data_IF_959723959406
#
_entry.id   IF_959723959406
#
_cell.length_a   1.000
_cell.length_b   1.000
_cell.length_c   1.000
_cell.angle_alpha   90.00
_cell.angle_beta   90.00
_cell.angle_gamma   90.00
#
_symmetry.space_group_name_H-M   'P 1'
#
loop_
_entity.id
_entity.type
_entity.pdbx_description
1 polymer ?
#
# COMPACT_ATOMS: atom_id res chain seq x y z
N UNK A 1 68.36 -22.20 -18.62
CA UNK A 1 68.30 -23.35 -19.59
C UNK A 1 66.58 -24.08 -18.48
N UNK A 2 65.72 -23.84 -19.47
CA UNK A 2 65.57 -23.84 -21.33
C UNK A 2 63.79 -23.33 -21.29
N UNK A 3 64.30 -22.86 -22.25
CA UNK A 3 63.02 -22.55 -23.35
C UNK A 3 61.75 -22.50 -22.79
N UNK A 4 60.84 -21.14 -23.54
CA UNK A 4 60.17 -20.71 -24.76
C UNK A 4 59.09 -21.64 -25.26
N UNK A 5 58.07 -21.39 -25.40
CA UNK A 5 57.44 -21.47 -26.75
C UNK A 5 56.00 -20.26 -26.66
N UNK A 6 56.25 -19.04 -27.61
CA UNK A 6 55.18 -18.84 -27.26
C UNK A 6 54.00 -19.24 -28.35
N UNK A 7 53.22 -19.29 -28.58
CA UNK A 7 51.83 -19.13 -29.60
C UNK A 7 50.64 -17.97 -29.67
N UNK A 8 51.07 -17.51 -30.79
CA UNK A 8 50.13 -16.79 -31.40
C UNK A 8 49.06 -17.05 -31.51
N UNK A 9 47.68 -15.79 -32.03
CA UNK A 9 46.63 -16.09 -32.28
C UNK A 9 45.40 -15.99 -32.51
N UNK A 10 45.36 -14.49 -32.29
CA UNK A 10 44.36 -13.39 -32.52
C UNK A 10 43.22 -13.56 -32.72
N UNK A 11 42.06 -12.29 -32.91
CA UNK A 11 40.91 -12.01 -32.10
C UNK A 11 39.16 -12.40 -32.85
N UNK A 12 38.40 -12.86 -32.48
CA UNK A 12 36.76 -12.63 -32.95
C UNK A 12 36.68 -11.81 -32.29
N UNK A 13 36.50 -10.61 -33.86
CA UNK A 13 35.69 -9.97 -34.04
C UNK A 13 34.30 -9.79 -35.19
N UNK A 14 33.37 -9.62 -35.22
CA UNK A 14 32.33 -8.91 -35.93
C UNK A 14 31.04 -10.46 -35.80
N UNK A 15 30.12 -10.11 -35.38
CA UNK A 15 28.97 -9.11 -36.56
C UNK A 15 27.72 -8.63 -35.45
N UNK A 16 27.33 -7.52 -35.32
CA UNK A 16 26.45 -7.04 -35.65
C UNK A 16 25.08 -7.33 -36.75
N UNK A 17 24.10 -7.63 -36.26
CA UNK A 17 22.92 -6.85 -37.93
C UNK A 17 22.26 -6.62 -37.17
N UNK A 18 22.32 -4.75 -37.90
CA UNK A 18 21.06 -3.80 -37.95
C UNK A 18 20.01 -4.17 -38.87
N UNK A 19 18.85 -4.69 -39.08
CA UNK A 19 17.86 -4.04 -39.97
C UNK A 19 16.70 -4.41 -39.66
N UNK A 20 15.34 -3.47 -39.75
CA UNK A 20 15.11 -2.32 -40.48
C UNK A 20 13.91 -1.93 -40.37
N UNK A 21 13.25 -1.06 -39.93
CA UNK A 21 11.93 -0.14 -40.26
C UNK A 21 10.93 -1.26 -40.97
N UNK A 22 9.79 -1.55 -40.57
CA UNK A 22 8.34 -0.79 -41.65
C UNK A 22 7.16 -0.69 -39.67
N UNK A 23 7.10 0.82 -40.03
CA UNK A 23 5.97 1.65 -40.80
C UNK A 23 4.70 0.71 -41.04
N UNK A 24 3.49 0.77 -40.32
CA UNK A 24 2.38 0.35 -40.50
C UNK A 24 1.23 1.32 -39.15
N UNK A 25 1.14 2.33 -40.09
CA UNK A 25 0.07 3.67 -40.21
C UNK A 25 -1.35 2.52 -40.92
N UNK A 26 -2.37 3.13 -40.06
CA UNK A 26 -3.63 2.83 -40.41
C UNK A 26 -4.94 4.06 -39.58
N UNK A 27 -4.45 5.36 -39.47
CA UNK A 27 -6.03 6.27 -39.61
C UNK A 27 -6.96 5.50 -40.07
N UNK A 28 -8.52 6.17 -38.97
CA UNK A 28 -9.52 6.31 -39.67
C UNK A 28 -10.05 7.08 -38.46
N UNK A 29 -9.68 8.61 -38.92
CA UNK A 29 -10.61 9.99 -38.05
C UNK A 29 -12.20 9.47 -38.78
N UNK A 30 -13.06 9.84 -38.05
CA UNK A 30 -14.44 10.75 -38.33
C UNK A 30 -15.02 11.43 -37.74
N UNK A 31 -14.83 12.70 -38.14
CA UNK A 31 -14.71 14.01 -37.22
C UNK A 31 -16.96 14.48 -37.52
N UNK A 32 -16.96 15.25 -36.52
CA UNK A 32 -18.91 15.52 -36.77
C UNK A 32 -18.70 16.56 -37.59
N UNK A 33 -20.17 16.59 -37.59
CA UNK A 33 -21.53 18.06 -37.97
C UNK A 33 -21.62 18.15 -39.19
N UNK A 34 -22.46 19.30 -40.08
CA UNK A 34 -23.53 19.85 -39.09
C UNK A 34 -25.07 19.80 -39.78
N UNK A 35 -25.82 19.92 -39.03
CA UNK A 35 -27.14 20.36 -39.10
C UNK A 35 -27.87 21.52 -40.39
N UNK A 36 -29.21 20.86 -40.78
CA UNK A 36 -29.98 21.45 -41.34
C UNK A 36 -31.30 20.36 -40.77
N UNK A 37 -32.74 21.13 -39.60
CA UNK A 37 -33.26 23.05 -40.28
C UNK A 37 -35.04 22.66 -40.43
N UNK A 38 -35.76 23.11 -39.54
CA UNK A 38 -37.00 23.61 -39.97
C UNK A 38 -38.16 22.31 -39.51
N UNK A 39 -38.54 23.09 -38.34
CA UNK A 39 -39.97 23.36 -37.74
C UNK A 39 -41.31 22.17 -37.55
N UNK A 40 -42.12 22.51 -36.62
CA UNK A 40 -43.24 22.10 -36.66
C UNK A 40 -43.77 21.94 -35.09
N UNK A 41 -43.75 22.84 -33.90
CA UNK A 41 -45.19 22.87 -33.50
C UNK A 41 -46.14 21.55 -34.00
N UNK A 42 -47.20 21.21 -32.72
CA UNK A 42 -47.59 21.87 -31.77
C UNK A 42 -47.81 20.76 -30.43
N UNK A 43 -47.97 21.36 -29.44
CA UNK A 43 -48.41 21.05 -28.03
C UNK A 43 -49.82 20.43 -27.60
N UNK A 44 -50.15 19.35 -28.07
CA UNK A 44 -51.51 18.61 -27.50
C UNK A 44 -51.23 17.67 -26.62
N UNK A 45 -50.96 17.39 -25.67
CA UNK A 45 -51.84 16.20 -25.08
C UNK A 45 -52.07 16.46 -23.02
N UNK A 46 -52.64 18.12 -22.64
CA UNK A 46 -53.44 18.32 -21.98
C UNK A 46 -55.13 18.82 -22.15
N UNK A 47 -55.53 17.63 -22.13
CA UNK A 47 -57.13 17.64 -22.48
C UNK A 47 -57.71 16.29 -22.66
N UNK A 48 -57.44 15.08 -22.22
CA UNK A 48 -57.76 13.59 -22.34
C UNK A 48 -58.87 13.89 -21.12
N UNK A 49 -59.31 14.50 -20.21
CA UNK A 49 -60.16 14.28 -19.34
C UNK A 49 -61.53 14.66 -18.79
N UNK A 50 -62.27 14.56 -20.48
CA UNK A 50 -63.53 15.62 -20.87
C UNK A 50 -64.60 14.87 -21.40
N UNK A 51 -64.39 14.03 -22.19
CA UNK A 51 -64.96 13.32 -22.98
C UNK A 51 -65.73 11.42 -22.67
N UNK A 52 -66.43 11.02 -21.53
CA UNK A 52 -67.27 10.65 -21.46
C UNK A 52 -68.26 10.15 -20.30
N UNK A 53 -68.81 10.92 -19.85
CA UNK A 53 -69.49 10.25 -18.95
C UNK A 53 -70.88 10.20 -19.64
N UNK A 54 -71.91 9.13 -19.13
CA UNK A 54 -72.74 8.66 -20.69
C UNK A 54 -72.84 7.52 -21.11
N UNK A 55 -72.66 6.40 -20.26
CA UNK A 55 -73.75 5.38 -20.25
C UNK A 55 -73.98 4.58 -18.73
N UNK A 56 -74.79 4.47 -17.92
CA UNK A 56 -74.79 4.06 -16.75
C UNK A 56 -74.42 2.95 -16.35
N UNK A 57 -73.45 2.15 -15.87
CA UNK A 57 -73.14 0.91 -15.25
C UNK A 57 -72.22 1.51 -14.08
N UNK A 58 -72.75 1.49 -12.76
CA UNK A 58 -72.21 1.68 -11.24
C UNK A 58 -70.92 0.81 -11.44
N UNK A 59 -69.88 1.27 -11.27
CA UNK A 59 -68.66 1.16 -10.56
C UNK A 59 -67.84 2.37 -9.77
N UNK A 60 -68.34 1.81 -8.59
CA UNK A 60 -67.44 2.19 -7.42
C UNK A 60 -65.25 2.25 -7.76
N UNK A 61 -65.40 3.50 -7.55
CA UNK A 61 -63.72 3.54 -8.06
C UNK A 61 -62.72 3.31 -5.97
N UNK A 62 -63.06 1.46 -6.05
CA UNK A 62 -61.85 1.35 -4.95
C UNK A 62 -60.74 1.25 -4.96
N UNK A 63 -60.41 2.48 -4.09
CA UNK A 63 -58.75 3.26 -4.04
C UNK A 63 -58.48 1.58 -3.30
N UNK A 64 -58.20 1.11 -4.35
CA UNK A 64 -57.61 -0.62 -3.22
C UNK A 64 -55.86 0.21 -3.28
N UNK A 65 -55.41 0.58 -2.13
CA UNK A 65 -54.10 0.24 -1.62
C UNK A 65 -53.44 -0.99 -2.49
N UNK A 66 -52.90 -1.33 -3.07
CA UNK A 66 -52.41 -3.01 -3.05
C UNK A 66 -51.74 -2.90 -2.33
N UNK A 67 -52.34 -4.26 -1.61
CA UNK A 67 -52.03 -5.04 -0.65
C UNK A 67 -50.20 -5.55 -1.07
N UNK A 68 -49.32 -4.87 -0.98
CA UNK A 68 -47.84 -5.87 -1.57
C UNK A 68 -48.08 -6.74 -0.54
N UNK A 69 -47.67 -7.92 -1.17
CA UNK A 69 -47.71 -9.13 -0.65
C UNK A 69 -46.68 -8.87 0.64
N UNK A 70 -46.57 -9.63 1.66
CA UNK A 70 -45.37 -9.75 2.97
C UNK A 70 -44.35 -9.85 2.49
N UNK A 71 -44.54 -10.79 1.10
CA UNK A 71 -43.01 -11.39 0.55
C UNK A 71 -42.46 -10.47 -0.48
N UNK A 72 -43.14 -9.75 -1.31
CA UNK A 72 -42.76 -8.54 -1.62
C UNK A 72 -42.46 -7.63 -0.74
N UNK A 73 -42.90 -7.00 0.23
CA UNK A 73 -42.26 -5.94 1.58
C UNK A 73 -40.97 -6.68 2.38
N UNK A 74 -41.05 -7.82 2.38
CA UNK A 74 -39.81 -9.02 2.68
C UNK A 74 -38.48 -8.63 1.53
N UNK A 75 -38.33 -8.71 0.53
CA UNK A 75 -37.63 -8.70 -0.38
C UNK A 75 -36.99 -7.37 -1.11
N UNK A 76 -37.99 -6.47 -0.75
CA UNK A 76 -37.77 -4.86 -1.35
C UNK A 76 -36.78 -3.97 0.36
N UNK A 77 -37.12 -5.01 1.80
CA UNK A 77 -36.67 -4.41 2.69
C UNK A 77 -35.14 -5.36 2.64
N UNK A 78 -34.96 -6.31 1.96
CA UNK A 78 -33.83 -7.42 1.95
C UNK A 78 -32.76 -6.55 0.80
N UNK A 79 -33.20 -5.62 -0.14
CA UNK A 79 -32.89 -5.62 -1.49
C UNK A 79 -32.32 -3.54 -1.10
N UNK A 80 -32.63 -2.92 -0.36
CA UNK A 80 -32.39 -1.86 0.55
C UNK A 80 -31.39 -1.94 1.49
N UNK A 81 -31.52 -3.05 2.32
CA UNK A 81 -30.01 -3.58 3.26
C UNK A 81 -29.03 -4.06 2.62
N UNK A 82 -29.26 -4.73 1.79
CA UNK A 82 -28.23 -4.62 0.54
C UNK A 82 -27.21 -3.66 -0.24
N UNK A 83 -28.50 -2.95 -0.53
CA UNK A 83 -27.64 -1.75 -1.76
C UNK A 83 -27.39 -0.51 -0.54
N UNK A 84 -27.93 -0.79 0.59
CA UNK A 84 -27.26 0.16 2.47
C UNK A 84 -26.31 -0.25 2.37
N UNK A 85 -26.17 -1.59 2.41
CA UNK A 85 -24.31 -2.57 2.81
C UNK A 85 -23.43 -2.06 1.56
N UNK A 86 -23.87 -1.77 0.76
CA UNK A 86 -22.84 -1.35 -0.41
C UNK A 86 -22.56 -0.39 -0.44
N UNK A 87 -23.63 0.56 -0.53
CA UNK A 87 -23.21 2.35 -0.55
C UNK A 87 -22.14 2.60 0.90
N UNK A 88 -22.01 1.72 2.05
CA UNK A 88 -21.14 1.99 2.94
C UNK A 88 -19.75 1.23 2.61
N UNK A 89 -19.85 0.30 2.15
CA UNK A 89 -19.00 -0.87 2.04
C UNK A 89 -17.96 0.49 0.42
N UNK A 90 -18.65 1.32 -0.55
CA UNK A 90 -18.23 2.06 -1.34
C UNK A 90 -17.37 3.17 -0.99
N UNK A 91 -18.25 3.87 0.33
CA UNK A 91 -18.03 4.97 0.75
C UNK A 91 -16.59 4.79 1.57
N UNK A 92 -16.51 3.36 2.26
CA UNK A 92 -14.85 3.42 2.89
C UNK A 92 -14.26 2.79 2.09
N UNK A 93 -14.17 2.04 0.99
CA UNK A 93 -13.03 2.00 0.14
C UNK A 93 -12.68 3.06 -0.40
N UNK A 94 -13.91 4.25 -1.05
CA UNK A 94 -13.53 5.75 -1.59
C UNK A 94 -12.47 6.61 -0.48
N UNK A 95 -12.89 6.67 0.80
CA UNK A 95 -12.14 7.34 1.72
C UNK A 95 -10.69 6.80 1.87
N UNK A 96 -10.74 5.25 2.46
CA UNK A 96 -9.44 4.83 1.88
C UNK A 96 -8.18 4.67 0.62
N UNK A 97 -8.92 5.18 -0.55
CA UNK A 97 -8.32 5.69 -1.56
C UNK A 97 -7.90 6.86 -1.18
N UNK A 98 -8.35 7.60 -0.90
CA UNK A 98 -8.25 9.41 -0.69
C UNK A 98 -7.36 9.76 0.11
N UNK A 99 -7.38 8.80 1.56
CA UNK A 99 -6.17 9.13 2.04
C UNK A 99 -4.87 8.45 1.89
N UNK A 100 -4.83 7.33 1.15
CA UNK A 100 -3.37 6.82 0.22
C UNK A 100 -2.68 7.73 -0.53
N UNK A 101 -3.91 8.77 -1.40
CA UNK A 101 -3.27 9.73 -2.23
C UNK A 101 -3.01 10.81 -1.70
N UNK A 102 -3.27 11.29 -0.97
CA UNK A 102 -2.91 12.48 0.29
C UNK A 102 -1.87 12.06 0.83
N UNK A 103 -1.19 10.79 1.26
CA UNK A 103 -0.08 10.34 1.92
C UNK A 103 0.80 10.29 0.87
N UNK A 104 0.45 9.45 -0.45
CA UNK A 104 1.34 9.92 -1.70
C UNK A 104 1.86 11.16 -1.82
N UNK A 105 1.38 12.17 -2.08
CA UNK A 105 1.75 13.48 -2.63
C UNK A 105 2.06 13.90 -0.95
N UNK A 106 2.74 13.63 -0.17
CA UNK A 106 3.16 13.80 0.98
C UNK A 106 4.17 13.47 1.14
N UNK A 107 4.77 12.32 0.62
CA UNK A 107 6.17 11.66 0.37
C UNK A 107 6.47 12.01 -0.55
N UNK A 108 6.10 12.38 -2.04
CA UNK A 108 6.34 13.08 -3.42
C UNK A 108 7.02 14.34 -2.87
N UNK A 109 6.37 14.87 -2.24
CA UNK A 109 7.13 16.53 -1.81
C UNK A 109 8.44 16.09 -0.81
N UNK A 110 8.39 15.24 -0.30
CA UNK A 110 9.30 15.55 0.55
C UNK A 110 10.84 14.85 0.17
N UNK A 111 10.66 13.36 -0.63
CA UNK A 111 11.38 12.64 -1.10
C UNK A 111 12.09 13.50 -2.40
N UNK A 112 11.22 13.49 -3.43
CA UNK A 112 11.12 14.40 -4.74
C UNK A 112 12.64 15.13 -4.65
N UNK A 113 13.02 16.27 -3.44
CA UNK A 113 13.64 17.01 -3.63
C UNK A 113 15.20 16.27 -2.71
N UNK A 114 14.82 15.32 -2.23
CA UNK A 114 16.35 14.45 -1.86
C UNK A 114 16.96 13.56 -3.05
N UNK A 115 15.86 13.54 -4.08
CA UNK A 115 16.08 12.15 -5.15
C UNK A 115 15.86 11.32 -4.87
N UNK A 116 14.94 10.70 -3.58
CA UNK A 116 14.68 9.73 -3.09
C UNK A 116 13.49 9.23 -3.67
N UNK A 117 13.05 7.47 -4.10
CA UNK A 117 11.81 7.38 -4.55
C UNK A 117 11.06 6.02 -3.55
N UNK A 118 9.74 5.96 -3.49
CA UNK A 118 9.46 4.83 -2.54
C UNK A 118 9.41 3.57 -3.71
N UNK A 119 10.32 2.43 -2.84
CA UNK A 119 9.87 1.14 -3.53
C UNK A 119 8.62 0.40 -2.52
N UNK A 120 8.01 -0.22 -3.40
CA UNK A 120 6.54 -0.69 -2.95
C UNK A 120 7.12 -2.18 -2.75
N UNK A 121 6.84 -2.43 -0.83
CA UNK A 121 7.15 -3.86 -0.37
C UNK A 121 6.22 -4.26 -0.47
N UNK A 122 5.84 -5.93 -0.84
CA UNK A 122 5.21 -6.44 -0.09
C UNK A 122 3.87 -6.32 1.02
N UNK A 123 3.04 -6.15 1.41
CA UNK A 123 2.04 -5.53 1.92
C UNK A 123 1.70 -7.03 3.11
N UNK A 124 2.48 -7.43 3.59
CA UNK A 124 2.39 -8.81 4.63
C UNK A 124 3.25 -7.87 6.06
N UNK A 125 2.92 -9.18 7.00
CA UNK A 125 3.22 -8.90 8.51
C UNK A 125 5.18 -8.61 8.32
N UNK A 126 5.83 -8.90 7.09
CA UNK A 126 7.38 -8.61 7.14
C UNK A 126 7.67 -7.77 6.37
N UNK A 127 6.68 -6.87 6.28
CA UNK A 127 6.75 -5.24 4.99
C UNK A 127 8.36 -4.61 6.17
N UNK A 128 8.76 -4.34 7.41
CA UNK A 128 9.69 -4.09 7.78
C UNK A 128 11.00 -4.72 7.82
N UNK A 129 10.52 -6.10 7.53
CA UNK A 129 12.01 -6.51 7.80
C UNK A 129 12.55 -6.95 6.11
N UNK A 130 11.72 -6.66 5.70
CA UNK A 130 11.54 -6.98 3.98
C UNK A 130 12.15 -5.29 3.43
N UNK A 131 11.44 -4.46 3.58
CA UNK A 131 12.27 -2.95 3.47
C UNK A 131 13.73 -2.58 3.67
N UNK A 132 14.18 -3.20 5.26
CA UNK A 132 15.49 -3.30 5.43
C UNK A 132 16.29 -4.33 5.04
N UNK A 133 15.66 -5.29 4.50
CA UNK A 133 16.93 -6.11 3.63
C UNK A 133 16.41 -5.40 1.89
N UNK A 134 15.52 -4.99 1.30
CA UNK A 134 15.98 -4.34 0.04
C UNK A 134 16.99 -3.18 0.24
N UNK A 135 16.83 -2.20 1.46
CA UNK A 135 18.35 -0.91 1.64
C UNK A 135 19.59 -1.82 1.93
N UNK A 136 19.30 -2.75 2.64
CA UNK A 136 20.84 -3.61 2.38
C UNK A 136 20.91 -4.57 1.00
N UNK A 137 20.42 -4.78 0.49
CA UNK A 137 20.78 -5.06 -0.68
C UNK A 137 21.34 -3.97 -1.81
N UNK A 138 20.09 -2.76 -1.79
CA UNK A 138 21.15 -1.81 -2.42
C UNK A 138 22.52 -1.54 -2.21
N UNK A 139 23.12 -1.17 -0.45
CA UNK A 139 24.24 -1.06 0.11
C UNK A 139 25.03 -1.81 -0.79
N UNK A 140 24.71 -3.56 -0.47
CA UNK A 140 25.84 -4.27 -0.61
C UNK A 140 26.04 -4.93 -2.31
N UNK A 141 25.49 -3.81 -3.29
CA UNK A 141 25.69 -4.13 -4.89
C UNK A 141 24.83 -5.30 -5.42
N UNK A 142 23.49 -5.14 -4.95
CA UNK A 142 22.15 -6.03 -5.37
C UNK A 142 22.09 -7.52 -4.71
N UNK A 143 22.65 -7.80 -3.79
CA UNK A 143 22.34 -8.66 -2.88
C UNK A 143 22.34 -8.47 -1.30
N UNK A 144 21.29 -8.74 -0.67
CA UNK A 144 21.97 -8.30 0.96
C UNK A 144 22.37 -9.26 1.44
N UNK A 145 22.80 -9.58 2.78
CA UNK A 145 23.83 -10.34 3.26
C UNK A 145 22.45 -10.64 4.61
N UNK A 146 21.54 -10.58 4.76
CA UNK A 146 20.59 -11.02 5.46
C UNK A 146 19.38 -10.73 4.98
N UNK A 147 18.46 -12.17 4.87
CA UNK A 147 17.43 -12.35 4.34
C UNK A 147 16.33 -11.71 5.65
N UNK A 148 14.84 -11.27 5.23
CA UNK A 148 13.87 -10.82 6.50
C UNK A 148 14.21 -11.66 7.23
N UNK A 149 14.26 -13.04 8.02
CA UNK A 149 13.82 -14.07 8.54
C UNK A 149 15.40 -13.89 9.64
N UNK A 150 16.36 -13.74 8.98
CA UNK A 150 17.75 -13.31 9.70
C UNK A 150 17.45 -12.10 10.31
N UNK A 151 17.07 -10.91 9.97
CA UNK A 151 16.43 -9.74 10.36
C UNK A 151 15.94 -10.03 11.44
N UNK A 152 14.59 -10.82 11.49
CA UNK A 152 13.63 -11.28 12.63
C UNK A 152 14.50 -12.08 14.02
N UNK A 153 15.45 -12.71 13.54
CA UNK A 153 16.32 -13.55 14.66
C UNK A 153 16.98 -12.57 14.90
N UNK A 154 17.85 -11.73 14.58
CA UNK A 154 19.00 -10.62 14.88
C UNK A 154 17.88 -9.43 15.82
N UNK A 155 16.69 -9.13 15.59
CA UNK A 155 15.95 -8.44 16.28
C UNK A 155 15.97 -8.85 17.71
N UNK A 156 15.08 -10.29 17.88
CA UNK A 156 14.54 -11.15 18.77
C UNK A 156 15.80 -11.14 19.71
N UNK A 157 17.12 -11.59 18.98
CA UNK A 157 18.06 -11.89 20.05
C UNK A 157 18.94 -10.87 20.66
N UNK A 158 18.78 -9.53 20.00
CA UNK A 158 18.87 -8.31 20.60
C UNK A 158 18.49 -8.14 21.64
N UNK A 159 16.92 -7.75 21.21
CA UNK A 159 16.18 -7.28 22.42
C UNK A 159 16.07 -8.07 23.58
N UNK A 160 16.10 -9.47 23.50
CA UNK A 160 16.60 -10.53 24.96
C UNK A 160 17.62 -10.07 25.32
N UNK A 161 18.63 -9.75 24.76
CA UNK A 161 20.07 -10.11 25.16
C UNK A 161 20.13 -8.64 26.05
N UNK A 162 19.34 -7.11 25.34
CA UNK A 162 19.55 -6.08 25.79
C UNK A 162 18.10 -5.55 26.89
N UNK A 163 17.45 -6.42 27.63
CA UNK A 163 15.90 -6.82 27.41
C UNK A 163 15.45 -5.12 28.81
N UNK A 164 16.82 -5.02 29.47
CA UNK A 164 16.60 -3.69 30.05
C UNK A 164 15.69 -2.79 29.57
N UNK A 165 16.50 -2.49 28.19
CA UNK A 165 16.14 -1.01 27.18
C UNK A 165 15.55 -1.05 26.65
N UNK A 166 14.71 -2.18 26.76
CA UNK A 166 13.42 -2.49 25.82
C UNK A 166 12.33 -2.40 26.45
N UNK A 167 12.50 -3.23 28.00
CA UNK A 167 11.38 -3.33 28.46
C UNK A 167 10.56 -2.55 29.05
N UNK A 168 10.68 -0.99 29.17
CA UNK A 168 10.45 0.05 29.77
C UNK A 168 9.47 0.19 28.26
N UNK A 169 9.27 0.41 27.28
CA UNK A 169 8.90 0.90 26.13
C UNK A 169 7.94 -0.21 25.75
N UNK A 170 8.37 -1.79 25.80
CA UNK A 170 7.30 -2.58 25.58
C UNK A 170 6.17 -2.96 26.57
N UNK A 171 6.46 -2.60 27.74
CA UNK A 171 5.21 -2.57 28.76
C UNK A 171 4.33 -1.10 28.52
N UNK A 172 4.86 -0.18 28.11
CA UNK A 172 4.31 1.27 28.05
C UNK A 172 3.35 0.93 26.83
N UNK A 173 3.85 0.08 25.99
CA UNK A 173 2.61 -0.26 24.37
C UNK A 173 1.77 -1.89 24.77
N UNK A 174 2.13 -2.54 26.09
CA UNK A 174 1.57 -4.09 26.22
C UNK A 174 1.15 -3.93 27.79
N UNK A 175 0.84 -2.42 27.77
CA UNK A 175 0.38 -2.73 29.41
C UNK A 175 -1.42 -2.85 29.69
N UNK A 176 -1.96 -3.49 28.90
CA UNK A 176 -3.28 -3.71 29.02
C UNK A 176 -3.07 -5.32 28.97
N UNK A 177 -3.08 -5.90 29.37
CA UNK A 177 -3.61 -7.53 29.79
C UNK A 177 -3.64 -8.42 31.54
N UNK A 178 -4.32 -7.00 32.18
CA UNK A 178 -4.30 -7.38 33.74
C UNK A 178 -5.09 -9.05 34.03
N UNK A 179 -4.81 -9.79 33.28
CA UNK A 179 -5.37 -11.24 33.62
C UNK A 179 -4.34 -12.56 33.28
N UNK A 180 -2.84 -11.61 33.13
CA UNK A 180 -2.33 -13.30 33.02
C UNK A 180 -1.02 -12.78 34.55
N UNK A 181 -0.91 -14.11 34.94
CA UNK A 181 -0.19 -13.86 35.90
C UNK A 181 1.47 -14.20 35.54
N UNK A 182 1.57 -14.32 34.70
CA UNK A 182 2.74 -13.57 33.84
C UNK A 182 4.08 -12.52 34.26
N UNK A 183 4.93 -12.72 34.68
CA UNK A 183 6.22 -11.62 34.59
C UNK A 183 6.33 -10.64 33.69
N UNK A 184 6.36 -9.64 33.61
CA UNK A 184 6.74 -8.65 32.49
C UNK A 184 8.09 -9.18 31.86
N UNK A 185 8.94 -9.74 32.73
CA UNK A 185 9.99 -10.58 31.66
C UNK A 185 9.40 -11.97 30.73
N UNK A 186 8.32 -12.52 31.40
CA UNK A 186 8.40 -13.93 30.66
C UNK A 186 7.37 -13.19 29.31
N UNK A 187 6.43 -12.28 29.27
CA UNK A 187 5.56 -11.53 28.56
C UNK A 187 6.41 -11.29 27.43
N UNK A 188 8.01 -10.39 27.83
CA UNK A 188 8.73 -9.64 26.63
C UNK A 188 9.12 -10.62 26.16
N UNK A 189 9.91 -11.99 26.84
CA UNK A 189 10.59 -13.16 25.99
C UNK A 189 9.05 -13.76 24.86
N UNK A 190 8.26 -13.90 25.30
CA UNK A 190 7.04 -14.41 24.36
C UNK A 190 6.94 -13.51 23.24
N UNK A 191 6.97 -12.00 22.83
CA UNK A 191 7.12 -10.94 22.72
C UNK A 191 8.20 -11.19 21.87
N UNK A 192 9.82 -11.71 22.60
CA UNK A 192 10.89 -12.03 21.44
C UNK A 192 10.70 -13.61 20.43
N UNK A 193 9.82 -14.39 20.70
CA UNK A 193 9.54 -15.41 20.37
C UNK A 193 8.43 -15.09 18.72
N UNK A 194 7.77 -14.34 19.36
CA UNK A 194 6.48 -14.16 18.88
C UNK A 194 7.37 -13.19 17.07
N UNK A 195 7.92 -12.36 17.26
CA UNK A 195 9.14 -11.39 17.29
C UNK A 195 9.70 -12.47 15.72
N UNK A 196 10.50 -13.16 15.96
CA UNK A 196 11.40 -14.17 15.41
C UNK A 196 10.54 -14.93 14.68
N UNK A 197 9.79 -15.64 14.94
CA UNK A 197 9.06 -17.01 14.67
C UNK A 197 7.61 -16.70 13.85
N UNK A 198 7.28 -15.52 13.67
CA UNK A 198 5.74 -15.17 13.27
C UNK A 198 5.86 -14.15 12.00
N UNK A 199 4.85 -13.80 11.45
CA UNK A 199 4.60 -12.66 10.69
C UNK A 199 4.44 -11.42 11.83
N UNK A 200 4.67 -11.13 12.96
CA UNK A 200 4.48 -10.06 13.81
C UNK A 200 4.65 -8.84 13.12
N UNK A 201 4.09 -7.87 13.15
CA UNK A 201 4.07 -6.57 12.32
C UNK A 201 5.09 -6.12 13.16
N UNK A 202 6.56 -5.61 12.82
CA UNK A 202 7.66 -5.22 13.76
C UNK A 202 7.09 -3.58 13.39
N UNK A 203 8.23 -2.51 14.56
CA UNK A 203 7.81 -1.32 14.70
C UNK A 203 8.73 -0.78 15.44
N UNK A 204 8.81 0.02 16.59
CA UNK A 204 10.20 1.16 17.17
C UNK A 204 10.99 -0.04 17.85
N UNK A 205 10.65 -0.84 18.04
CA UNK A 205 11.47 -1.74 19.33
C UNK A 205 12.43 -2.76 18.29
N UNK A 206 11.86 -3.48 16.98
CA UNK A 206 12.53 -4.18 15.95
C UNK A 206 13.87 -3.37 15.46
N UNK A 207 13.14 -1.96 15.05
CA UNK A 207 14.51 -0.85 14.15
C UNK A 207 15.14 -0.51 15.11
N UNK A 208 14.70 0.07 16.69
CA UNK A 208 15.76 0.10 17.71
C UNK A 208 16.79 -1.04 18.12
N UNK A 209 16.10 -2.46 17.96
CA UNK A 209 17.36 -3.35 18.06
C UNK A 209 18.45 -3.74 16.30
N UNK A 210 17.56 -3.89 15.19
CA UNK A 210 18.63 -3.88 13.83
C UNK A 210 19.36 -2.45 13.96
N UNK A 211 19.06 -1.49 14.22
CA UNK A 211 20.13 -0.20 14.18
C UNK A 211 21.53 -0.89 15.14
N UNK A 212 21.20 -1.18 16.25
CA UNK A 212 22.11 -1.64 17.08
C UNK A 212 23.38 -2.67 16.18
N UNK A 213 22.23 -3.85 15.82
CA UNK A 213 22.72 -5.35 14.95
C UNK A 213 23.55 -5.20 14.11
N UNK A 214 22.76 -4.00 12.99
CA UNK A 214 23.18 -3.92 11.81
C UNK A 214 24.53 -2.82 11.90
N UNK A 215 24.66 -1.84 13.08
CA UNK A 215 25.75 -0.88 13.43
C UNK A 215 25.31 0.43 12.16
N UNK A 216 23.79 0.15 11.62
CA UNK A 216 23.19 1.34 10.85
C UNK A 216 22.56 2.20 11.44
N UNK A 217 22.85 3.66 10.37
CA UNK A 217 21.99 4.66 10.71
C UNK A 217 19.92 4.61 10.18
N UNK A 218 18.96 4.97 10.75
CA UNK A 218 17.99 4.49 10.14
C UNK A 218 17.49 5.63 10.07
N UNK A 219 16.75 6.14 8.56
CA UNK A 219 15.65 7.35 8.75
C UNK A 219 14.30 6.41 7.92
N UNK A 220 13.45 7.01 8.90
CA UNK A 220 11.60 6.93 8.55
C UNK A 220 10.99 7.51 7.89
N UNK A 221 11.15 8.18 6.99
CA UNK A 221 10.01 9.28 6.46
C UNK A 221 8.32 8.58 6.90
N UNK A 222 7.65 9.97 7.42
CA UNK A 222 6.36 9.10 7.36
C UNK A 222 5.28 10.56 6.69
N UNK A 223 4.33 10.27 6.51
CA UNK A 223 3.00 11.43 5.83
C UNK A 223 2.67 11.61 6.79
N UNK A 224 1.97 11.09 8.03
CA UNK A 224 0.82 11.99 8.71
C UNK A 224 1.86 11.90 10.39
N UNK A 225 2.91 11.51 10.19
CA UNK A 225 4.01 11.61 11.25
C UNK A 225 5.36 12.80 10.92
N UNK A 226 6.06 13.08 12.10
CA UNK A 226 7.26 13.34 12.10
C UNK A 226 8.29 12.29 11.46
N UNK A 227 9.19 12.55 11.11
CA UNK A 227 10.13 11.75 10.87
C UNK A 227 10.38 11.35 11.96
N UNK A 228 11.39 9.53 11.86
CA UNK A 228 12.15 9.00 12.98
C UNK A 228 13.30 8.93 12.52
N UNK A 229 14.27 9.53 13.45
CA UNK A 229 15.92 9.14 13.00
C UNK A 229 16.30 8.49 14.13
N UNK A 230 16.92 7.02 14.13
CA UNK A 230 17.28 5.87 14.55
C UNK A 230 19.27 6.11 14.53
N UNK A 231 20.19 5.52 15.68
CA UNK A 231 21.18 5.39 14.95
C UNK A 231 22.41 6.19 14.94
N UNK A 232 22.31 7.13 15.58
CA UNK A 232 22.40 8.66 14.96
C UNK A 232 24.27 8.60 14.98
N UNK A 233 24.37 7.40 16.25
CA UNK A 233 25.89 6.98 16.40
C UNK A 233 26.65 6.36 15.15
N UNK A 234 25.78 5.78 14.24
CA UNK A 234 25.76 4.97 13.20
C UNK A 234 26.05 6.08 11.85
N UNK A 235 25.67 7.32 11.86
CA UNK A 235 26.03 8.13 10.88
C UNK A 235 27.16 8.31 10.52
N UNK A 236 27.52 8.05 8.87
CA UNK A 236 28.77 8.22 8.56
C UNK A 236 28.97 10.13 8.00
N UNK A 237 30.18 10.34 8.78
CA UNK A 237 30.47 11.92 8.53
C UNK A 237 31.30 11.57 7.36
N UNK A 238 30.91 10.55 6.18
CA UNK A 238 32.10 10.81 5.21
C UNK A 238 31.10 11.92 3.98
N UNK A 239 31.80 13.21 4.01
CA UNK A 239 31.28 14.29 3.21
C UNK A 239 31.51 13.60 1.31
N UNK A 240 30.98 14.04 0.98
CA UNK A 240 30.62 14.02 -0.54
C UNK A 240 30.48 13.08 -1.14
N UNK A 241 28.99 12.56 -1.60
CA UNK A 241 28.88 11.43 -2.82
C UNK A 241 28.69 10.29 -2.54
N UNK A 242 27.97 9.82 -1.19
CA UNK A 242 27.55 8.38 -0.88
C UNK A 242 26.70 8.41 0.20
N UNK A 243 25.27 8.57 0.38
CA UNK A 243 24.31 7.78 0.69
C UNK A 243 24.11 6.51 1.57
N UNK A 244 25.30 5.72 0.88
CA UNK A 244 25.70 4.28 1.40
C UNK A 244 25.37 4.04 2.80
N UNK A 245 25.43 4.81 3.92
CA UNK A 245 25.44 3.88 5.21
C UNK A 245 23.92 3.87 5.37
N UNK A 246 23.22 4.76 5.30
CA UNK A 246 21.78 5.15 5.72
C UNK A 246 20.81 4.31 5.21
N UNK A 247 20.26 3.11 5.81
CA UNK A 247 18.36 2.90 5.73
C UNK A 247 17.64 3.30 5.57
N UNK A 248 16.85 3.66 5.01
CA UNK A 248 15.82 4.78 4.61
C UNK A 248 14.44 4.21 4.20
N UNK A 249 13.55 3.97 4.88
CA UNK A 249 12.34 3.58 4.92
C UNK A 249 11.15 4.43 5.11
N UNK A 250 10.11 4.18 4.47
CA UNK A 250 9.04 4.84 4.48
C UNK A 250 7.75 4.17 5.32
N UNK A 251 6.96 4.81 6.17
CA UNK A 251 6.22 4.75 7.11
C UNK A 251 4.22 5.21 6.50
N UNK A 252 3.77 3.93 6.52
CA UNK A 252 2.42 4.20 5.63
C UNK A 252 1.69 3.84 7.07
N UNK A 253 0.66 5.22 7.32
CA UNK A 253 -0.27 4.30 7.65
C UNK A 253 -1.76 3.73 6.93
N UNK A 254 -2.00 4.75 5.60
CA UNK A 254 -3.27 4.30 5.11
C UNK A 254 -2.67 4.19 3.62
N UNK A 255 -1.71 3.35 3.66
CA UNK A 255 -1.16 2.56 2.35
C UNK A 255 -2.00 1.67 1.50
N UNK A 256 -2.60 0.68 2.66
CA UNK A 256 -3.24 -0.12 2.44
C UNK A 256 -4.31 -0.49 3.28
N UNK A 257 -5.55 -0.91 2.53
CA UNK A 257 -6.51 -1.34 3.96
C UNK A 257 -6.32 -2.18 5.28
N UNK A 258 -5.35 -2.50 5.19
CA UNK A 258 -5.06 -3.58 6.02
C UNK A 258 -4.29 -2.42 7.31
N UNK A 259 -4.00 -1.27 7.00
CA UNK A 259 -3.42 -0.26 8.00
C UNK A 259 -2.08 -0.15 7.60
N UNK A 260 -1.13 0.33 8.82
CA UNK A 260 0.08 0.25 9.06
C UNK A 260 1.07 -0.51 7.91
N UNK A 261 2.21 0.17 7.12
CA UNK A 261 3.50 -1.04 6.52
C UNK A 261 4.30 0.22 6.03
N UNK A 262 5.30 -0.75 5.79
CA UNK A 262 7.02 -0.22 5.55
C UNK A 262 7.59 -0.53 4.31
N UNK A 263 7.88 0.40 3.51
CA UNK A 263 8.59 0.71 2.33
C UNK A 263 10.11 0.88 2.02
N UNK A 264 10.60 0.10 1.32
CA UNK A 264 12.07 0.59 0.97
C UNK A 264 11.99 2.43 0.00
N UNK A 265 13.45 3.40 0.59
CA UNK A 265 13.23 4.83 0.12
C UNK A 265 14.50 5.07 -0.90
#
# INVERSE_FOLDING_TARGET
>A
MADVQDIDGKPCEEKLPSTSLKHETREMLSRHSPIDGFMKLINVDQYGNLVKAIAGVSVAPQQGHPNTSKGAKRREKRAQQEAAREQRIQEEQSSIMSDRMIEGEKFERKLKPLGFTIKEIKPDGHCLYRAVEDQLSLQSGGSSPYAYQELREMAAAYMRKHASDFLPFFLSENAIDGDSDDSPAEKFEDYCKEVESTAAWGGQLELGALTHCLRKHIMIYSGSFPDVEMGKEYKSDGGSSSSTGTIRLSYHKHAFGLGEHYNSV
#
